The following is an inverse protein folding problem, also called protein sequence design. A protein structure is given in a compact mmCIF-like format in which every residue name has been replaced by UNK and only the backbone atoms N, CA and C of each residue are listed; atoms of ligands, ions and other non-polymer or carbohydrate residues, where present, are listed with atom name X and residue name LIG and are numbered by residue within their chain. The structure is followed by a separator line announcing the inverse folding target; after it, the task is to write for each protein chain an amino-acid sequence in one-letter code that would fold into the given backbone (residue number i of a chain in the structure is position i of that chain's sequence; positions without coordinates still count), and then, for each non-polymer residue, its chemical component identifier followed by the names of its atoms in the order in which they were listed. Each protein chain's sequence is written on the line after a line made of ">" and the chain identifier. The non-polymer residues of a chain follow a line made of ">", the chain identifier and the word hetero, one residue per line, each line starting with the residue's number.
data_IF_481379414854
#
_entry.id   IF_481379414854
#
_cell.length_a   1.000
_cell.length_b   1.000
_cell.length_c   1.000
_cell.angle_alpha   90.00
_cell.angle_beta   90.00
_cell.angle_gamma   90.00
#
_symmetry.space_group_name_H-M   'P 1'
#
loop_
_entity.id
_entity.type
_entity.pdbx_description
1 polymer ?
#
# COMPACT_ATOMS: atom_id res chain seq x y z
N UNK A 1 -16.70 5.06 -31.86
CA UNK A 1 -15.67 5.80 -31.40
C UNK A 1 -15.40 4.69 -30.15
N UNK A 2 -13.85 4.38 -30.78
CA UNK A 2 -12.67 3.99 -30.20
C UNK A 2 -12.32 4.95 -28.78
N UNK A 3 -13.23 3.97 -27.81
CA UNK A 3 -12.51 4.45 -26.38
C UNK A 3 -11.05 4.35 -26.13
N UNK A 4 -10.07 5.30 -26.14
CA UNK A 4 -9.10 5.08 -25.82
C UNK A 4 -8.56 4.89 -24.83
N UNK A 5 -8.33 3.89 -24.41
CA UNK A 5 -7.67 2.76 -22.97
C UNK A 5 -6.84 3.93 -22.89
N UNK A 6 -6.32 4.78 -22.08
CA UNK A 6 -5.51 5.46 -21.26
C UNK A 6 -4.74 4.48 -20.37
N UNK A 7 -3.84 3.87 -20.68
CA UNK A 7 -3.05 2.85 -19.57
C UNK A 7 -2.26 3.38 -19.17
N UNK A 8 -2.72 3.86 -17.79
CA UNK A 8 -1.97 4.31 -16.38
C UNK A 8 -0.70 3.47 -16.13
N UNK A 9 0.98 4.14 -16.71
CA UNK A 9 1.97 3.86 -16.78
C UNK A 9 2.79 4.45 -15.26
N UNK A 10 3.03 4.03 -14.54
CA UNK A 10 3.93 4.79 -13.98
C UNK A 10 5.53 5.15 -14.61
N UNK A 11 5.77 6.37 -14.47
CA UNK A 11 6.15 7.43 -15.24
C UNK A 11 7.62 7.15 -14.87
N UNK A 12 7.89 6.21 -14.21
CA UNK A 12 9.02 6.11 -13.72
C UNK A 12 9.89 4.65 -13.89
N UNK A 13 8.68 3.89 -14.86
CA UNK A 13 9.26 2.43 -15.17
C UNK A 13 8.65 2.31 -16.28
N UNK A 14 9.03 2.25 -17.60
CA UNK A 14 8.69 1.83 -19.12
C UNK A 14 8.41 0.23 -19.35
N UNK A 15 8.70 -0.47 -18.26
CA UNK A 15 8.95 -1.80 -18.18
C UNK A 15 7.68 -2.51 -16.91
N UNK A 16 6.97 -0.99 -16.43
CA UNK A 16 5.92 -1.14 -15.44
C UNK A 16 4.58 -2.32 -15.88
N UNK A 17 3.80 -2.92 -15.28
CA UNK A 17 2.33 -3.35 -15.78
C UNK A 17 1.72 -2.23 -15.32
N UNK A 18 0.72 -2.35 -16.60
CA UNK A 18 -0.48 -0.89 -16.26
C UNK A 18 -0.83 -1.02 -14.81
N UNK A 19 -0.91 -0.11 -14.03
CA UNK A 19 -1.68 0.02 -12.51
C UNK A 19 -3.10 1.04 -13.37
N UNK A 20 -4.33 0.45 -11.91
CA UNK A 20 -5.22 0.97 -12.03
C UNK A 20 -5.36 1.76 -10.47
N UNK A 21 -6.46 2.59 -10.44
CA UNK A 21 -6.46 3.19 -9.13
C UNK A 21 -6.93 2.64 -8.25
N UNK A 22 -6.83 2.85 -6.50
CA UNK A 22 -7.04 1.21 -5.77
C UNK A 22 -8.27 2.38 -5.44
N UNK A 23 -9.34 1.05 -4.49
CA UNK A 23 -10.36 1.73 -3.59
C UNK A 23 -9.88 1.98 -2.11
N UNK A 24 -9.08 3.08 -2.32
CA UNK A 24 -9.07 3.80 -1.02
C UNK A 24 -9.44 4.84 -0.82
N UNK A 25 -9.94 4.82 0.98
CA UNK A 25 -10.95 6.11 1.07
C UNK A 25 -10.09 7.54 0.97
N UNK A 26 -10.61 8.43 0.98
CA UNK A 26 -10.25 9.45 0.80
C UNK A 26 -8.97 10.17 2.37
N UNK A 27 -9.87 9.86 3.55
CA UNK A 27 -9.55 9.99 4.28
C UNK A 27 -7.76 9.49 4.88
N UNK A 28 -8.05 8.23 4.11
CA UNK A 28 -6.81 7.23 4.39
C UNK A 28 -5.55 7.91 3.20
N UNK A 29 -5.76 8.16 2.20
CA UNK A 29 -5.25 8.92 1.32
C UNK A 29 -4.45 10.05 1.51
N UNK A 30 -5.29 11.35 2.40
CA UNK A 30 -4.95 12.43 3.22
C UNK A 30 -4.04 11.98 4.46
N UNK A 31 -4.05 10.89 4.56
CA UNK A 31 -3.36 10.62 6.18
C UNK A 31 -2.12 10.20 5.38
N UNK A 32 -2.03 9.56 4.40
CA UNK A 32 -0.98 8.59 3.23
C UNK A 32 0.14 10.41 3.11
N UNK A 33 -0.49 11.48 2.68
CA UNK A 33 -0.06 12.62 2.25
C UNK A 33 0.59 13.04 3.49
N UNK A 34 0.17 13.00 4.61
CA UNK A 34 1.13 13.76 5.77
C UNK A 34 2.31 12.61 6.19
N UNK A 35 1.92 11.43 5.90
CA UNK A 35 2.90 10.35 6.73
C UNK A 35 4.38 10.32 5.62
N UNK A 36 3.83 10.64 4.34
CA UNK A 36 4.69 10.44 3.02
C UNK A 36 5.31 11.61 3.05
N UNK A 37 5.43 12.62 4.03
CA UNK A 37 6.34 14.00 4.08
C UNK A 37 7.40 13.76 4.88
N UNK A 38 7.05 12.48 6.07
CA UNK A 38 8.19 12.34 7.12
C UNK A 38 9.43 11.10 6.14
N UNK A 39 10.42 11.02 6.87
CA UNK A 39 11.74 10.01 6.40
C UNK A 39 11.64 9.10 6.28
N UNK A 40 10.05 8.67 6.82
CA UNK A 40 10.13 7.32 6.67
C UNK A 40 9.40 6.75 5.14
N UNK A 41 9.30 5.14 5.18
CA UNK A 41 9.08 4.51 4.05
C UNK A 41 7.52 4.53 3.89
N UNK A 42 6.42 4.17 3.03
CA UNK A 42 5.29 3.38 3.06
C UNK A 42 5.44 2.55 2.62
N UNK A 43 5.13 1.21 3.46
CA UNK A 43 5.02 -0.02 2.44
C UNK A 43 3.85 -0.34 2.06
N UNK A 44 3.79 -1.06 0.92
CA UNK A 44 2.52 -1.68 0.69
C UNK A 44 3.16 -3.35 0.38
N UNK A 45 1.82 -3.93 1.24
CA UNK A 45 2.17 -5.79 1.09
C UNK A 45 1.94 -5.92 -0.69
N UNK A 46 2.55 -7.50 -0.73
CA UNK A 46 2.35 -8.24 -2.10
C UNK A 46 0.66 -8.22 -2.44
N UNK A 47 -0.06 -8.53 -1.16
CA UNK A 47 -1.29 -9.04 -1.41
C UNK A 47 -2.18 -7.56 -1.86
N UNK A 48 -1.92 -6.35 -1.80
CA UNK A 48 -2.64 -5.43 -1.92
C UNK A 48 -2.29 -5.13 -3.44
N UNK A 49 -3.37 -3.88 -4.33
CA UNK A 49 -3.12 -3.81 -5.59
C UNK A 49 -1.79 -3.07 -5.62
N UNK A 50 -1.48 -3.03 -6.92
CA UNK A 50 -0.06 -2.04 -7.12
C UNK A 50 -0.43 -0.69 -7.01
N UNK A 51 0.56 0.30 -6.09
CA UNK A 51 0.04 1.51 -6.35
C UNK A 51 -0.22 2.92 -7.26
N UNK A 52 -1.01 2.92 -8.40
CA UNK A 52 -1.05 3.98 -9.35
C UNK A 52 -0.43 5.33 -8.67
N UNK A 53 0.19 5.41 -9.83
CA UNK A 53 1.39 6.56 -9.77
C UNK A 53 0.41 7.83 -9.77
N UNK A 54 -0.75 7.79 -10.45
CA UNK A 54 -1.76 9.57 -10.82
C UNK A 54 -2.25 9.57 -9.57
N UNK A 55 -3.17 8.51 -9.03
CA UNK A 55 -3.76 8.78 -7.66
C UNK A 55 -3.36 9.24 -6.61
N UNK A 56 -1.98 8.52 -6.49
CA UNK A 56 -1.14 9.25 -5.15
C UNK A 56 -0.50 10.86 -5.21
N UNK A 57 -0.20 11.09 -6.75
CA UNK A 57 0.35 12.36 -7.08
C UNK A 57 -0.93 13.22 -6.91
N UNK A 58 -2.11 13.08 -7.21
CA UNK A 58 -3.05 13.45 -7.25
C UNK A 58 -3.38 14.44 -6.00
N UNK A 59 -3.17 12.95 -4.74
CA UNK A 59 -3.37 13.56 -3.32
C UNK A 59 -2.33 14.25 -2.71
N UNK A 60 -1.22 14.45 -3.52
CA UNK A 60 0.33 14.78 -3.15
C UNK A 60 1.06 14.00 -2.55
N UNK A 61 0.99 12.55 -2.40
CA UNK A 61 1.99 11.71 -1.65
C UNK A 61 2.89 11.69 -2.27
N UNK A 62 4.04 11.12 -1.54
CA UNK A 62 5.42 11.41 -2.18
C UNK A 62 5.65 10.01 -3.04
N UNK A 63 5.57 10.03 -4.18
CA UNK A 63 5.41 8.47 -4.82
C UNK A 63 6.72 7.64 -4.32
N UNK A 64 7.76 8.56 -4.41
CA UNK A 64 9.24 8.53 -4.48
C UNK A 64 9.58 7.89 -3.20
N UNK A 65 8.86 7.87 -1.91
CA UNK A 65 8.73 7.19 -0.83
C UNK A 65 7.81 5.87 -0.43
N UNK A 66 7.17 5.43 -1.37
CA UNK A 66 6.43 4.30 -1.87
C UNK A 66 7.27 2.62 -2.00
N UNK A 67 7.26 2.08 -1.49
CA UNK A 67 7.77 0.84 -2.30
C UNK A 67 6.71 -0.22 -1.80
N UNK A 68 6.34 -0.80 -2.69
CA UNK A 68 5.39 -2.39 -2.90
C UNK A 68 6.55 -3.77 -3.14
N UNK A 69 6.49 -4.14 -2.01
CA UNK A 69 6.81 -5.45 -1.45
C UNK A 69 6.52 -6.75 -2.45
N UNK A 70 7.85 -7.45 -2.57
CA UNK A 70 7.47 -8.36 -3.46
C UNK A 70 6.84 -9.57 -2.34
N UNK A 71 6.51 -10.13 -2.71
CA UNK A 71 5.47 -11.60 -1.70
C UNK A 71 6.91 -12.61 -1.25
N UNK A 72 6.81 -12.97 0.00
CA UNK A 72 7.63 -13.33 1.01
C UNK A 72 7.07 -15.10 0.52
N UNK A 73 8.12 -16.31 0.43
CA UNK A 73 8.07 -17.23 0.29
C UNK A 73 7.99 -17.97 1.48
N UNK A 74 8.26 -17.73 3.18
CA UNK A 74 8.10 -17.99 3.76
C UNK A 74 7.69 -17.15 4.88
N UNK A 75 7.33 -16.54 4.55
CA UNK A 75 6.26 -15.11 5.52
C UNK A 75 5.02 -14.91 5.26
N UNK A 76 3.77 -14.99 5.96
CA UNK A 76 2.55 -15.01 6.33
C UNK A 76 2.35 -13.08 6.23
N UNK A 77 1.07 -12.75 5.11
CA UNK A 77 1.31 -10.92 5.10
C UNK A 77 1.39 -10.46 6.35
N UNK A 78 0.73 -10.94 7.75
CA UNK A 78 0.56 -11.03 9.03
C UNK A 78 2.01 -10.58 9.72
N UNK A 79 2.83 -12.14 9.19
CA UNK A 79 4.34 -11.65 9.96
C UNK A 79 5.10 -10.46 8.96
N UNK A 80 4.62 -10.87 7.97
CA UNK A 80 5.00 -9.28 6.70
C UNK A 80 4.97 -7.62 7.14
N UNK A 81 3.74 -7.63 7.66
CA UNK A 81 3.51 -6.53 7.95
C UNK A 81 4.13 -6.35 9.75
N UNK A 82 3.75 -6.98 10.56
CA UNK A 82 5.09 -7.03 11.80
C UNK A 82 6.21 -6.21 11.61
N UNK A 83 7.09 -7.73 10.88
CA UNK A 83 8.02 -7.33 10.73
C UNK A 83 8.81 -5.95 10.18
N UNK A 84 7.68 -5.34 9.10
CA UNK A 84 7.66 -4.04 8.60
C UNK A 84 7.67 -3.03 9.60
N UNK A 85 6.08 -2.93 10.74
CA UNK A 85 6.41 -2.18 11.77
C UNK A 85 7.62 -2.41 12.82
N UNK A 86 7.79 -3.26 13.13
CA UNK A 86 9.08 -3.24 14.01
C UNK A 86 10.40 -3.21 13.49
N UNK A 87 10.82 -3.26 11.98
CA UNK A 87 11.95 -2.27 11.42
C UNK A 87 12.25 -1.18 11.65
N UNK A 88 11.18 0.01 12.03
CA UNK A 88 10.78 1.27 12.36
C UNK A 88 11.38 2.17 11.51
N UNK A 89 11.31 1.48 9.80
CA UNK A 89 11.91 2.34 8.49
C UNK A 89 10.29 3.10 8.08
N UNK A 90 9.32 2.07 8.68
CA UNK A 90 8.15 2.47 7.80
C UNK A 90 7.50 3.22 8.54
N UNK A 91 6.65 4.55 8.08
CA UNK A 91 5.69 5.52 8.84
C UNK A 91 4.00 5.12 8.46
N UNK A 92 4.08 4.23 7.06
CA UNK A 92 2.88 3.64 7.00
C UNK A 92 3.06 2.18 6.26
N UNK A 93 2.08 1.34 6.90
CA UNK A 93 1.88 -0.14 6.09
C UNK A 93 0.81 -0.21 5.81
N UNK A 94 0.76 -0.51 3.88
CA UNK A 94 -0.83 -1.13 3.65
C UNK A 94 -0.88 -2.31 3.23
N UNK A 95 -1.83 -3.09 4.14
CA UNK A 95 -1.96 -4.52 4.06
C UNK A 95 -3.67 -5.05 3.45
N UNK A 96 -3.19 -5.88 2.79
CA UNK A 96 -5.17 -6.68 2.60
C UNK A 96 -6.09 -6.53 3.62
N UNK A 97 -7.41 -6.63 3.66
CA UNK A 97 -8.42 -6.43 4.41
C UNK A 97 -8.38 -8.27 4.56
N UNK A 98 -8.25 -9.32 3.83
CA UNK A 98 -7.81 -10.75 4.24
C UNK A 98 -7.16 -11.28 5.23
N UNK A 99 -6.34 -10.22 6.05
CA UNK A 99 -6.38 -10.48 7.67
C UNK A 99 -7.51 -10.95 8.31
N UNK A 100 -7.62 -11.62 9.48
CA UNK A 100 -8.26 -11.61 10.57
C UNK A 100 -8.53 -10.09 10.89
N UNK A 101 -9.86 -10.25 11.53
CA UNK A 101 -10.26 -8.44 12.28
C UNK A 101 -9.66 -8.72 13.64
N UNK A 102 -9.30 -9.86 14.02
CA UNK A 102 -8.24 -9.45 15.17
C UNK A 102 -6.72 -9.36 14.77
N UNK A 103 -6.41 -9.74 13.61
CA UNK A 103 -5.15 -9.92 13.84
C UNK A 103 -4.91 -8.37 13.27
N UNK A 104 -5.75 -7.56 12.82
CA UNK A 104 -5.92 -6.41 12.57
C UNK A 104 -6.04 -5.50 13.28
N UNK A 105 -6.75 -5.93 14.14
CA UNK A 105 -6.69 -4.76 15.68
C UNK A 105 -5.10 -5.25 16.72
N UNK A 106 -4.88 -6.23 16.32
CA UNK A 106 -3.21 -6.32 17.07
C UNK A 106 -2.27 -5.66 16.16
N UNK A 107 -2.21 -5.78 14.80
CA UNK A 107 -1.36 -4.97 14.03
C UNK A 107 -1.35 -3.34 14.05
N UNK A 108 -2.75 -2.31 14.54
CA UNK A 108 -2.85 -1.40 14.42
C UNK A 108 -2.27 -1.00 15.46
N UNK A 109 -2.66 -2.10 16.86
CA UNK A 109 -1.78 -1.63 18.08
C UNK A 109 -0.54 -1.60 18.09
N UNK A 110 0.10 -2.94 17.75
CA UNK A 110 1.66 -2.40 17.60
C UNK A 110 2.35 -1.37 16.45
N UNK A 111 1.42 -0.88 15.70
CA UNK A 111 1.71 0.12 14.69
C UNK A 111 1.61 1.48 15.80
N UNK A 112 0.92 1.65 16.14
CA UNK A 112 0.90 2.48 17.04
C UNK A 112 2.15 2.83 18.08
N UNK A 113 2.20 1.90 18.47
CA UNK A 113 3.47 1.34 19.43
C UNK A 113 4.76 2.13 19.02
N UNK A 114 5.08 1.66 17.36
CA UNK A 114 6.02 2.19 16.62
C UNK A 114 6.20 3.26 15.61
N UNK A 115 4.90 4.33 16.11
CA UNK A 115 4.97 5.54 15.25
C UNK A 115 4.88 4.99 13.62
N UNK A 116 4.09 3.91 13.53
CA UNK A 116 3.83 3.66 12.32
C UNK A 116 1.88 3.42 12.68
N UNK A 117 1.72 3.88 10.97
CA UNK A 117 0.34 3.12 11.21
C UNK A 117 -0.28 2.39 9.92
N UNK A 118 -1.46 1.25 10.41
CA UNK A 118 -1.61 0.41 9.32
C UNK A 118 -2.65 0.56 9.02
N UNK A 119 -3.09 0.57 7.49
CA UNK A 119 -4.24 0.64 6.74
C UNK A 119 -4.27 -0.37 5.83
N UNK A 120 -5.58 -1.36 6.38
CA UNK A 120 -6.22 -2.34 5.90
C UNK A 120 -7.44 -1.96 3.91
N UNK A 121 -6.95 -2.13 2.83
CA UNK A 121 -7.39 -1.89 2.16
C UNK A 121 -7.87 -3.51 1.03
N UNK A 122 -8.31 -3.25 0.04
CA UNK A 122 -9.23 -4.63 -0.68
C UNK A 122 -7.98 -4.95 -1.11
N UNK A 123 -7.74 -6.22 -0.99
CA UNK A 123 -6.43 -7.00 -1.49
C UNK A 123 -6.93 -6.96 -3.09
N UNK A 124 -5.95 -8.03 -3.47
CA UNK A 124 -5.89 -8.66 -5.29
C UNK A 124 -6.83 -9.62 -5.35
N UNK A 125 -8.01 -9.45 -4.94
CA UNK A 125 -9.46 -10.46 -4.73
C UNK A 125 -8.95 -10.95 -6.44
N UNK A 126 -9.03 -12.03 -6.27
CA UNK A 126 -8.93 -13.49 -7.82
C UNK A 126 -9.60 -12.98 -8.68
N UNK A 127 -9.19 -12.39 -9.83
CA UNK A 127 -10.53 -12.08 -10.85
C UNK A 127 -10.54 -13.87 -10.86
N UNK A 128 -11.92 -13.97 -10.81
CA UNK A 128 -12.16 -15.32 -10.82
C UNK A 128 -12.58 -14.98 -12.61
N UNK A 129 -11.50 -15.68 -13.60
CA UNK A 129 -11.46 -15.94 -14.59
C UNK A 129 -12.22 -17.07 -15.13
#
# INVERSE_FOLDING_TARGET
>A
MLQEQRNHYSKFNTLAQPTTAMAIDESVMSRLSGLSNTKQWILFTSDCPRPDFEQFSSFKVSCNKIIHMKASQSMSEIETVTKAIESGNASAVIASTNIDLVNQSLLRALASRHNCEVFFIEGKGHQVH
#
